data_IF_688255401270
#
_entry.id   IF_688255401270
#
_cell.length_a   1.000
_cell.length_b   1.000
_cell.length_c   1.000
_cell.angle_alpha   90.00
_cell.angle_beta   90.00
_cell.angle_gamma   90.00
#
_symmetry.space_group_name_H-M   'P 1'
#
loop_
_entity.id
_entity.type
_entity.pdbx_description
1 polymer ?
#
# COMPACT_ATOMS: atom_id res chain seq x y z
N UNK A 1 0.69 -16.62 -63.11
CA UNK A 1 -0.08 -15.54 -63.06
C UNK A 1 -0.89 -15.75 -61.73
N UNK A 2 -0.22 -15.32 -60.63
CA UNK A 2 -0.12 -14.98 -58.91
C UNK A 2 0.40 -13.91 -58.55
N UNK A 3 0.43 -13.08 -59.13
CA UNK A 3 1.32 -11.77 -59.03
C UNK A 3 0.74 -10.93 -58.55
N UNK A 4 -0.14 -10.43 -58.14
CA UNK A 4 -1.00 -9.39 -57.77
C UNK A 4 -2.24 -9.36 -56.61
N UNK A 5 -2.52 -10.43 -55.74
CA UNK A 5 -3.26 -9.93 -54.41
C UNK A 5 -2.98 -9.11 -53.67
N UNK A 6 -3.56 -8.57 -53.37
CA UNK A 6 -3.68 -7.15 -52.07
C UNK A 6 -2.83 -7.68 -50.79
N UNK A 7 -3.06 -9.07 -50.94
CA UNK A 7 -2.82 -9.67 -49.17
C UNK A 7 -1.47 -10.21 -49.28
N UNK A 8 -0.54 -10.06 -50.54
CA UNK A 8 1.03 -10.61 -50.50
C UNK A 8 1.39 -9.02 -50.54
N UNK A 9 1.10 -7.55 -50.84
CA UNK A 9 1.67 -6.64 -50.80
C UNK A 9 1.50 -6.36 -48.86
N UNK A 10 0.33 -6.81 -48.48
CA UNK A 10 0.21 -6.38 -46.85
C UNK A 10 1.69 -7.29 -46.09
N UNK A 11 1.66 -8.30 -46.70
CA UNK A 11 2.45 -9.46 -46.11
C UNK A 11 4.52 -8.96 -46.55
N UNK A 12 4.92 -8.16 -47.28
CA UNK A 12 6.06 -7.96 -47.79
C UNK A 12 6.22 -6.64 -46.72
N UNK A 13 5.34 -5.94 -46.15
CA UNK A 13 4.93 -4.41 -45.47
C UNK A 13 5.33 -5.22 -43.72
N UNK A 14 4.44 -6.17 -43.52
CA UNK A 14 4.53 -6.62 -42.36
C UNK A 14 6.13 -7.39 -41.81
N UNK A 15 6.82 -7.91 -42.84
CA UNK A 15 8.14 -8.63 -43.15
C UNK A 15 9.14 -7.65 -42.83
N UNK A 16 8.95 -6.28 -43.54
CA UNK A 16 9.96 -4.89 -43.20
C UNK A 16 9.72 -4.78 -41.97
N UNK A 17 8.27 -4.40 -41.30
CA UNK A 17 8.37 -3.53 -40.21
C UNK A 17 8.85 -4.79 -39.01
N UNK A 18 9.19 -6.18 -39.34
CA UNK A 18 9.45 -6.95 -38.48
C UNK A 18 10.79 -6.96 -38.39
N UNK A 19 11.74 -6.58 -38.88
CA UNK A 19 13.24 -6.79 -39.11
C UNK A 19 13.67 -5.83 -38.29
N UNK A 20 12.95 -4.36 -38.29
CA UNK A 20 13.65 -3.07 -37.55
C UNK A 20 12.98 -3.17 -35.84
N UNK A 21 12.68 -4.48 -35.69
CA UNK A 21 12.87 -4.34 -33.84
C UNK A 21 13.57 -5.92 -33.97
N UNK A 22 15.08 -5.70 -34.21
CA UNK A 22 16.16 -6.60 -33.96
C UNK A 22 17.15 -7.13 -32.95
N UNK A 23 16.67 -5.76 -31.65
CA UNK A 23 17.40 -6.66 -30.14
C UNK A 23 17.23 -7.42 -29.69
N UNK A 24 15.72 -7.68 -29.94
CA UNK A 24 14.96 -8.61 -29.00
C UNK A 24 15.23 -10.00 -29.25
N UNK A 25 15.58 -10.34 -30.44
CA UNK A 25 15.78 -11.80 -30.83
C UNK A 25 17.24 -12.26 -30.52
N UNK A 26 18.16 -11.26 -30.58
CA UNK A 26 19.43 -11.68 -30.34
C UNK A 26 19.77 -11.84 -28.48
N UNK A 27 18.77 -11.80 -27.99
CA UNK A 27 18.37 -12.08 -26.29
C UNK A 27 18.41 -13.10 -25.92
N UNK A 28 17.16 -13.83 -26.77
CA UNK A 28 16.63 -14.53 -26.86
C UNK A 28 16.98 -15.95 -27.52
N UNK A 29 18.44 -16.25 -28.28
CA UNK A 29 19.54 -16.78 -28.80
C UNK A 29 20.67 -17.22 -27.26
N UNK A 30 20.55 -16.55 -26.50
CA UNK A 30 21.40 -16.60 -25.49
C UNK A 30 21.17 -17.27 -24.15
N UNK A 31 19.43 -17.36 -24.16
CA UNK A 31 18.90 -17.76 -23.06
C UNK A 31 18.51 -19.39 -23.41
N UNK A 32 18.68 -19.51 -24.37
CA UNK A 32 18.79 -21.14 -25.30
C UNK A 32 19.77 -22.19 -24.71
N UNK A 33 20.43 -21.64 -24.23
CA UNK A 33 21.78 -22.52 -23.83
C UNK A 33 22.20 -22.88 -22.31
N UNK A 34 20.31 -22.88 -21.83
CA UNK A 34 20.66 -23.31 -20.28
C UNK A 34 19.96 -24.67 -20.21
N UNK A 35 21.22 -25.59 -19.31
CA UNK A 35 21.18 -27.19 -19.45
C UNK A 35 20.12 -27.19 -17.98
N UNK A 36 19.09 -26.62 -17.81
CA UNK A 36 17.83 -27.14 -16.47
C UNK A 36 16.45 -27.15 -17.50
N UNK A 37 16.41 -28.56 -17.13
CA UNK A 37 14.86 -29.25 -17.95
C UNK A 37 13.53 -28.35 -17.43
N UNK A 38 13.91 -28.39 -15.79
CA UNK A 38 12.67 -27.26 -15.15
C UNK A 38 12.20 -26.23 -15.87
N UNK A 39 13.14 -25.09 -16.51
CA UNK A 39 13.23 -23.84 -16.60
C UNK A 39 12.92 -24.15 -18.20
N UNK A 40 13.01 -24.80 -18.81
CA UNK A 40 12.98 -24.91 -20.44
C UNK A 40 11.09 -25.37 -20.52
N UNK A 41 10.56 -25.84 -19.28
CA UNK A 41 8.67 -26.49 -19.42
C UNK A 41 8.31 -25.36 -18.96
N UNK A 42 8.86 -23.96 -17.75
CA UNK A 42 7.97 -22.96 -17.50
C UNK A 42 8.12 -21.94 -18.63
N UNK A 43 9.46 -21.99 -19.19
CA UNK A 43 9.41 -20.86 -19.88
C UNK A 43 8.55 -21.18 -21.32
N UNK A 44 8.65 -22.31 -22.20
CA UNK A 44 7.28 -22.68 -23.16
C UNK A 44 6.15 -22.46 -22.72
N UNK A 45 5.46 -23.12 -21.66
CA UNK A 45 4.45 -22.22 -20.74
C UNK A 45 3.92 -20.68 -21.14
N UNK A 46 5.37 -19.80 -20.43
CA UNK A 46 4.82 -18.36 -20.18
C UNK A 46 5.13 -18.02 -22.15
N UNK A 47 5.51 -18.62 -22.36
CA UNK A 47 5.78 -17.64 -24.21
C UNK A 47 4.44 -18.90 -24.95
N UNK A 48 4.07 -19.45 -24.98
CA UNK A 48 2.95 -19.97 -25.64
C UNK A 48 1.34 -19.02 -24.93
N UNK A 49 1.24 -18.41 -23.88
CA UNK A 49 0.33 -17.76 -22.97
C UNK A 49 0.97 -16.20 -23.60
N UNK A 50 2.16 -16.00 -23.99
CA UNK A 50 2.62 -14.44 -23.83
C UNK A 50 1.82 -14.68 -25.97
N UNK A 51 1.86 -15.32 -26.34
CA UNK A 51 1.78 -15.66 -28.28
C UNK A 51 0.44 -15.52 -28.14
N UNK A 52 -1.00 -16.23 -27.04
CA UNK A 52 -1.80 -16.26 -27.31
C UNK A 52 -2.28 -15.09 -26.74
N UNK A 53 -2.07 -14.28 -25.51
CA UNK A 53 -2.34 -12.87 -25.85
C UNK A 53 -2.42 -11.61 -26.72
N UNK A 54 -0.93 -12.33 -27.25
CA UNK A 54 -0.52 -11.30 -28.98
C UNK A 54 -1.44 -11.45 -29.67
N UNK A 55 -1.75 -12.58 -30.05
CA UNK A 55 -2.58 -13.00 -31.23
C UNK A 55 -4.09 -12.77 -30.96
N UNK A 56 -4.52 -12.87 -29.66
CA UNK A 56 -5.67 -12.31 -29.34
C UNK A 56 -5.74 -10.44 -29.27
N UNK A 57 -4.68 -10.23 -28.88
CA UNK A 57 -4.62 -8.42 -29.16
C UNK A 57 -4.50 -8.10 -30.31
N UNK A 58 -4.33 -9.18 -31.48
CA UNK A 58 -3.80 -8.53 -32.59
C UNK A 58 -5.24 -8.81 -33.27
N UNK A 59 -6.08 -10.13 -33.03
CA UNK A 59 -7.43 -10.49 -33.69
C UNK A 59 -8.35 -9.33 -33.39
N UNK A 60 -8.37 -8.53 -32.27
CA UNK A 60 -9.09 -7.53 -31.63
C UNK A 60 -8.91 -6.56 -32.40
N UNK A 61 -7.65 -5.87 -32.46
CA UNK A 61 -7.36 -4.66 -33.29
C UNK A 61 -7.45 -5.15 -34.59
N UNK A 62 -7.42 -5.89 -35.20
CA UNK A 62 -7.45 -6.25 -36.84
C UNK A 62 -9.55 -6.19 -36.51
N UNK A 63 -9.60 -6.32 -35.33
CA UNK A 63 -11.44 -6.12 -35.56
C UNK A 63 -11.76 -4.88 -35.41
N UNK A 64 -11.18 -3.89 -34.93
CA UNK A 64 -11.01 -2.63 -35.10
C UNK A 64 -10.68 -1.77 -35.83
N UNK A 65 -9.88 -2.23 -36.95
CA UNK A 65 -9.07 -1.76 -38.02
C UNK A 65 -10.34 -1.94 -39.45
N UNK A 66 -11.14 -3.28 -38.86
CA UNK A 66 -12.33 -3.38 -39.93
C UNK A 66 -13.10 -1.94 -39.92
N UNK A 67 -13.15 -1.09 -38.79
CA UNK A 67 -14.19 -0.12 -38.87
C UNK A 67 -13.13 1.59 -38.46
N UNK A 68 -12.42 1.33 -38.60
CA UNK A 68 -11.69 2.39 -38.76
C UNK A 68 -10.82 3.02 -39.93
N UNK A 69 -10.60 4.46 -40.35
CA UNK A 69 -10.45 4.84 -41.48
C UNK A 69 -8.89 5.00 -41.52
N UNK A 70 -8.02 4.75 -40.24
CA UNK A 70 -6.82 4.96 -40.17
C UNK A 70 -6.18 4.28 -40.03
N UNK A 71 -5.18 3.22 -40.46
CA UNK A 71 -4.62 1.98 -40.04
C UNK A 71 -3.12 2.10 -38.99
N UNK A 72 -2.33 3.32 -39.56
CA UNK A 72 -1.42 3.79 -38.51
C UNK A 72 -2.08 3.91 -37.13
N UNK A 73 -3.32 4.60 -36.75
CA UNK A 73 -3.39 4.64 -35.59
C UNK A 73 -3.91 3.68 -34.53
N UNK A 74 -4.36 2.49 -35.37
CA UNK A 74 -4.53 0.84 -34.68
C UNK A 74 -3.65 0.07 -34.71
N UNK A 75 -2.46 0.66 -35.15
CA UNK A 75 -1.16 -0.35 -35.40
C UNK A 75 -0.52 0.29 -34.24
N UNK A 76 -0.23 1.73 -33.47
CA UNK A 76 0.54 2.34 -33.11
C UNK A 76 -0.28 1.77 -31.58
N UNK A 77 -2.06 1.95 -32.03
CA UNK A 77 -2.45 1.65 -30.75
C UNK A 77 -2.16 -0.22 -29.91
N UNK A 78 -2.25 -0.45 -31.12
CA UNK A 78 -2.68 -2.58 -30.66
C UNK A 78 -0.53 -2.29 -30.19
N UNK A 79 0.66 -1.84 -31.04
CA UNK A 79 1.78 -1.96 -30.55
C UNK A 79 2.01 -1.24 -29.03
N UNK A 80 1.21 -0.43 -27.89
CA UNK A 80 1.39 0.44 -27.24
C UNK A 80 0.58 -0.29 -26.06
N UNK A 81 -0.73 -1.47 -26.44
CA UNK A 81 -1.17 -2.03 -25.76
C UNK A 81 -0.46 -3.71 -25.03
N UNK A 82 0.25 -3.92 -26.32
CA UNK A 82 1.31 -5.45 -26.64
C UNK A 82 2.43 -4.74 -25.73
N UNK A 83 3.23 -4.06 -25.96
CA UNK A 83 3.95 -3.15 -24.75
C UNK A 83 4.04 -2.93 -23.55
N UNK A 84 2.88 -2.33 -23.47
CA UNK A 84 2.34 -2.07 -21.81
C UNK A 84 1.93 -3.52 -21.48
N UNK A 85 1.06 -4.38 -21.87
CA UNK A 85 1.06 -5.54 -21.58
C UNK A 85 2.11 -6.62 -21.41
N UNK A 86 3.24 -6.69 -21.81
CA UNK A 86 4.52 -6.86 -21.31
C UNK A 86 5.29 -6.66 -20.78
N UNK A 87 5.23 -5.27 -20.41
CA UNK A 87 5.99 -4.59 -18.96
C UNK A 87 5.21 -4.80 -17.69
N UNK A 88 3.37 -4.80 -18.14
CA UNK A 88 2.90 -5.26 -16.64
C UNK A 88 3.21 -7.17 -16.13
N UNK A 89 3.47 -7.67 -17.45
CA UNK A 89 3.45 -9.40 -16.49
C UNK A 89 5.28 -9.83 -16.56
N UNK A 90 5.66 -8.93 -15.96
CA UNK A 90 7.38 -9.25 -15.65
C UNK A 90 7.43 -9.46 -14.40
N UNK A 91 7.14 -10.53 -13.46
CA UNK A 91 7.33 -10.72 -12.36
C UNK A 91 8.56 -10.22 -11.46
N UNK A 92 8.23 -9.17 -10.41
CA UNK A 92 9.15 -8.86 -9.33
C UNK A 92 8.64 -8.67 -8.56
N UNK A 93 9.70 -9.06 -7.37
CA UNK A 93 9.27 -9.68 -6.02
C UNK A 93 9.14 -8.47 -4.69
N UNK A 94 8.04 -7.81 -3.85
CA UNK A 94 7.84 -6.89 -3.66
C UNK A 94 7.32 -7.16 -2.39
N UNK A 95 7.33 -5.98 -1.26
CA UNK A 95 7.12 -5.79 0.09
C UNK A 95 6.65 -5.03 1.30
N UNK A 96 6.83 -4.83 2.38
CA UNK A 96 5.89 -4.36 3.14
C UNK A 96 5.86 -2.89 3.54
N UNK A 97 6.88 -2.96 4.69
CA UNK A 97 6.89 -1.45 5.06
C UNK A 97 7.31 -0.37 4.44
N UNK A 98 6.76 1.01 4.34
CA UNK A 98 6.74 2.03 2.94
C UNK A 98 8.83 2.05 3.40
N UNK A 99 9.50 2.23 4.07
CA UNK A 99 10.69 2.01 4.26
C UNK A 99 11.38 0.97 4.00
N UNK A 100 11.08 -0.05 3.80
CA UNK A 100 11.18 -1.62 3.26
C UNK A 100 12.03 -0.92 1.99
N UNK A 101 11.89 -0.38 1.07
CA UNK A 101 12.26 0.26 -0.05
C UNK A 101 13.49 0.26 0.30
N UNK A 102 14.63 0.51 0.94
CA UNK A 102 16.06 -0.01 1.16
C UNK A 102 16.32 -1.17 1.13
N UNK A 103 15.67 -2.06 1.10
CA UNK A 103 15.78 -3.60 1.08
C UNK A 103 15.39 -4.24 -0.04
N UNK A 104 15.11 -3.05 -1.58
CA UNK A 104 14.52 -3.28 -2.44
C UNK A 104 13.33 -3.92 -2.52
N UNK A 105 12.39 -3.62 -1.68
CA UNK A 105 11.24 -3.90 -1.28
C UNK A 105 10.09 -2.90 -1.56
N UNK A 106 9.36 -3.08 -3.19
CA UNK A 106 8.74 -2.04 -3.41
C UNK A 106 7.04 -1.90 -3.30
N UNK A 107 6.59 -3.44 -2.95
CA UNK A 107 5.48 -3.32 -2.70
C UNK A 107 4.67 -4.42 -1.44
N UNK A 108 3.42 -4.30 -1.28
CA UNK A 108 3.34 -4.95 0.44
C UNK A 108 2.61 -6.18 0.02
N UNK A 109 1.88 -6.82 -0.64
CA UNK A 109 1.39 -7.92 -1.29
C UNK A 109 2.36 -9.24 -1.00
N UNK A 110 3.46 -9.45 -0.62
CA UNK A 110 4.63 -10.13 -0.74
C UNK A 110 5.02 -10.42 0.60
N UNK A 111 4.62 -10.10 1.84
CA UNK A 111 4.64 -10.19 3.16
C UNK A 111 3.09 -10.15 3.74
N UNK A 112 2.17 -9.49 3.17
CA UNK A 112 1.52 -9.15 3.56
C UNK A 112 0.18 -9.69 2.75
N UNK A 113 -1.10 -10.81 3.63
CA UNK A 113 -1.90 -10.94 2.99
C UNK A 113 -2.79 -10.11 2.27
N UNK A 114 -3.52 -8.64 2.53
CA UNK A 114 -3.27 -7.46 2.25
C UNK A 114 -2.37 -6.54 1.60
N UNK A 115 -2.90 -6.50 0.52
CA UNK A 115 -2.18 -6.01 -0.60
C UNK A 115 -1.88 -4.31 -0.26
N UNK A 116 -2.64 -4.11 0.93
CA UNK A 116 -2.18 -2.45 1.56
C UNK A 116 -1.13 -2.36 2.25
N UNK A 117 -0.69 -3.58 2.80
CA UNK A 117 0.31 -3.71 3.93
C UNK A 117 0.45 -3.44 5.29
N UNK A 118 -0.84 -3.65 5.76
CA UNK A 118 -1.17 -3.99 7.07
C UNK A 118 -2.00 -5.88 7.61
N UNK A 119 -2.32 -5.43 8.29
CA UNK A 119 -3.18 -6.76 8.96
C UNK A 119 -1.51 -8.16 9.33
N UNK A 120 -2.25 -8.90 8.61
CA UNK A 120 -1.64 -10.74 8.90
C UNK A 120 -0.23 -10.79 7.71
N UNK A 121 0.68 -11.41 7.77
CA UNK A 121 2.04 -11.30 7.44
C UNK A 121 1.72 -12.87 6.58
N UNK A 122 2.01 -13.11 5.64
CA UNK A 122 2.56 -14.50 5.34
C UNK A 122 3.40 -15.21 5.63
N UNK A 123 3.89 -16.77 5.39
CA UNK A 123 4.95 -17.13 5.70
C UNK A 123 6.06 -16.83 5.57
N UNK A 124 6.15 -16.22 4.40
CA UNK A 124 7.68 -15.31 3.76
C UNK A 124 7.34 -13.98 4.04
N UNK A 125 6.84 -13.13 4.72
CA UNK A 125 6.84 -11.95 5.55
C UNK A 125 6.90 -11.79 6.62
N UNK A 126 6.92 -13.03 7.20
CA UNK A 126 7.12 -13.23 8.88
C UNK A 126 8.34 -13.88 8.83
N UNK A 127 9.26 -14.55 8.06
CA UNK A 127 10.56 -14.74 7.95
C UNK A 127 11.32 -13.59 7.26
N UNK A 128 11.00 -12.56 6.39
CA UNK A 128 11.92 -11.92 5.94
C UNK A 128 11.85 -10.55 7.22
N UNK A 129 10.55 -10.57 7.49
CA UNK A 129 10.92 -9.24 9.07
C UNK A 129 11.87 -9.65 10.04
N UNK A 130 11.74 -11.37 10.43
CA UNK A 130 12.38 -11.71 11.33
C UNK A 130 14.23 -11.42 11.01
N UNK A 131 14.68 -11.55 9.32
CA UNK A 131 15.71 -11.79 8.55
C UNK A 131 16.05 -9.60 8.60
N UNK A 132 15.43 -9.41 8.58
CA UNK A 132 15.59 -8.02 7.74
C UNK A 132 15.90 -6.80 9.18
N UNK A 133 14.71 -6.98 9.68
CA UNK A 133 14.02 -5.87 10.78
C UNK A 133 14.75 -6.03 12.22
N UNK A 134 14.61 -7.35 12.82
CA UNK A 134 15.42 -7.41 13.90
C UNK A 134 17.14 -7.41 13.90
N UNK A 135 17.71 -6.95 15.59
CA UNK A 135 18.88 -6.56 15.71
C UNK A 135 19.69 -8.20 16.04
N UNK A 136 20.79 -8.57 15.19
CA UNK A 136 21.12 -9.95 15.03
C UNK A 136 21.92 -10.34 16.24
N UNK A 137 22.74 -9.32 17.15
CA UNK A 137 23.34 -9.80 18.31
C UNK A 137 24.86 -10.26 17.86
N UNK A 138 24.92 -10.61 16.04
CA UNK A 138 26.07 -11.33 15.72
C UNK A 138 25.93 -12.91 15.46
N UNK A 139 24.47 -13.33 16.10
CA UNK A 139 23.79 -14.31 15.23
C UNK A 139 24.19 -14.12 13.66
N UNK A 140 24.61 -15.39 12.92
CA UNK A 140 24.24 -15.67 11.54
C UNK A 140 23.26 -15.65 10.78
N UNK A 141 22.98 -15.19 9.87
CA UNK A 141 21.07 -15.24 9.24
C UNK A 141 20.83 -16.77 8.64
N UNK A 142 22.22 -17.61 8.57
CA UNK A 142 22.06 -19.22 8.30
C UNK A 142 21.73 -19.86 9.53
N UNK A 143 21.50 -19.39 10.53
CA UNK A 143 20.94 -20.81 12.01
C UNK A 143 19.15 -20.61 11.64
N UNK A 144 19.09 -22.05 11.34
CA UNK A 144 17.73 -22.60 11.22
C UNK A 144 16.79 -22.68 12.99
N UNK A 145 17.72 -22.61 13.82
CA UNK A 145 16.88 -22.68 15.01
C UNK A 145 16.61 -21.08 15.21
N UNK A 146 17.28 -20.06 14.99
CA UNK A 146 16.73 -18.62 14.78
C UNK A 146 15.28 -18.31 13.95
N UNK A 147 15.80 -18.94 13.13
CA UNK A 147 13.86 -18.55 11.96
C UNK A 147 13.42 -19.46 12.48
N UNK A 148 13.10 -20.49 13.34
CA UNK A 148 12.30 -20.87 14.38
C UNK A 148 11.11 -19.61 14.98
N UNK A 149 12.35 -18.63 15.45
CA UNK A 149 11.64 -17.98 16.40
C UNK A 149 10.86 -16.72 15.93
N UNK A 150 10.55 -16.60 14.21
CA UNK A 150 9.98 -16.23 13.20
C UNK A 150 8.53 -16.23 13.21
N UNK A 151 8.54 -17.79 13.61
CA UNK A 151 6.73 -18.27 13.22
C UNK A 151 5.89 -17.53 14.63
N UNK A 152 4.14 -18.03 14.24
CA UNK A 152 3.50 -17.69 15.52
C UNK A 152 3.85 -18.30 16.53
N UNK A 153 3.57 -17.41 17.65
CA UNK A 153 4.12 -17.50 19.15
C UNK A 153 5.08 -18.18 19.57
N UNK A 154 6.31 -17.59 19.16
CA UNK A 154 7.73 -17.47 18.90
C UNK A 154 8.12 -19.11 18.37
N UNK A 155 7.49 -19.67 17.12
CA UNK A 155 6.97 -20.63 16.74
C UNK A 155 6.99 -21.87 17.76
N UNK A 156 5.88 -21.61 18.36
CA UNK A 156 5.64 -22.76 19.66
C UNK A 156 4.60 -23.25 19.07
N UNK A 157 3.79 -22.85 17.91
CA UNK A 157 2.85 -23.19 17.41
C UNK A 157 2.85 -22.80 16.01
N UNK A 158 2.75 -24.46 15.25
CA UNK A 158 2.82 -24.56 13.73
C UNK A 158 1.50 -24.78 13.23
N UNK A 159 0.72 -23.46 12.76
CA UNK A 159 -0.44 -23.34 12.05
C UNK A 159 -0.64 -24.30 10.62
N UNK A 160 -1.90 -24.39 10.08
CA UNK A 160 -1.78 -25.17 8.84
C UNK A 160 -1.63 -24.13 8.28
N UNK A 161 -0.82 -24.29 6.86
CA UNK A 161 -0.21 -22.84 6.18
C UNK A 161 -1.34 -22.48 5.44
N UNK A 162 -2.84 -22.95 5.07
CA UNK A 162 -3.93 -21.94 4.78
C UNK A 162 -4.27 -21.33 5.53
N UNK A 163 -3.88 -21.09 7.41
CA UNK A 163 -4.36 -20.62 8.17
C UNK A 163 -3.31 -19.33 9.28
N UNK A 164 -3.39 -18.19 8.70
CA UNK A 164 -2.48 -17.51 9.11
C UNK A 164 -3.10 -16.57 10.54
N UNK A 165 -2.51 -17.48 11.59
CA UNK A 165 -3.21 -16.00 12.69
C UNK A 165 -1.79 -15.07 13.34
N UNK A 166 -2.44 -14.09 13.88
CA UNK A 166 -1.32 -13.04 14.02
C UNK A 166 -2.13 -12.27 15.46
N UNK A 167 -1.36 -11.53 16.08
CA UNK A 167 -2.09 -10.56 17.32
C UNK A 167 -1.03 -9.36 17.36
N UNK A 168 -1.36 -8.71 17.90
CA UNK A 168 -0.75 -6.76 18.14
C UNK A 168 -0.99 -6.47 19.22
N UNK A 169 -0.08 -6.07 20.48
CA UNK A 169 0.08 -5.40 21.44
C UNK A 169 0.57 -4.10 21.58
N UNK A 170 0.02 -3.29 21.21
CA UNK A 170 0.92 -1.76 21.34
C UNK A 170 0.56 -0.71 22.35
N UNK A 171 0.96 -0.51 23.27
CA UNK A 171 1.00 0.42 24.28
C UNK A 171 1.73 1.72 24.06
N UNK A 172 1.95 3.04 24.56
CA UNK A 172 2.33 4.86 24.85
C UNK A 172 2.07 5.04 25.85
N UNK A 173 3.39 5.01 26.03
CA UNK A 173 3.33 6.50 27.42
C UNK A 173 3.99 7.53 26.88
N UNK A 174 2.48 7.97 27.04
CA UNK A 174 2.85 9.95 26.26
C UNK A 174 2.87 10.52 27.77
N UNK A 175 3.88 11.86 26.80
CA UNK A 175 3.74 12.98 28.35
C UNK A 175 3.56 14.18 27.19
N UNK A 176 2.93 15.45 27.54
CA UNK A 176 2.36 16.09 26.53
C UNK A 176 1.89 17.27 27.29
N UNK A 177 3.03 18.27 26.27
CA UNK A 177 2.02 20.14 26.89
C UNK A 177 1.78 20.55 26.06
N UNK A 178 0.38 20.96 26.43
CA UNK A 178 -0.44 22.11 25.45
C UNK A 178 -0.29 23.32 25.78
N UNK A 179 -0.27 24.22 24.57
CA UNK A 179 0.11 25.93 25.05
C UNK A 179 1.13 26.13 26.38
N UNK A 180 0.53 27.01 26.75
CA UNK A 180 1.49 27.30 28.62
C UNK A 180 1.05 26.29 29.66
N UNK A 181 0.12 24.86 29.45
CA UNK A 181 0.01 24.30 30.28
C UNK A 181 1.86 23.40 30.84
N UNK A 182 1.33 22.94 31.80
CA UNK A 182 2.27 21.63 32.24
C UNK A 182 2.60 20.20 31.40
N UNK A 183 3.04 19.77 31.40
CA UNK A 183 3.60 18.24 31.11
C UNK A 183 1.81 17.70 31.65
N UNK A 184 1.71 16.69 30.81
CA UNK A 184 0.68 15.63 31.66
C UNK A 184 1.53 14.51 31.14
N UNK A 185 1.04 13.42 31.89
CA UNK A 185 1.59 11.71 31.37
C UNK A 185 0.01 10.83 31.30
N UNK A 186 0.36 10.09 30.63
CA UNK A 186 -0.95 8.71 30.74
C UNK A 186 -0.20 7.98 29.82
N UNK A 187 -0.36 6.68 30.03
CA UNK A 187 -0.67 5.32 29.67
C UNK A 187 -1.54 5.04 28.78
N UNK A 188 -1.68 4.80 27.52
CA UNK A 188 -2.76 4.84 26.73
C UNK A 188 -2.58 3.44 25.56
N UNK A 189 -3.03 2.16 25.95
CA UNK A 189 -3.32 1.53 25.22
C UNK A 189 -3.63 1.34 23.37
N UNK A 190 -2.97 1.71 23.07
CA UNK A 190 -2.81 1.86 21.56
C UNK A 190 -4.01 0.89 20.27
N UNK A 191 -3.54 -0.36 20.95
CA UNK A 191 -3.81 -1.30 19.89
C UNK A 191 -3.36 -2.58 20.84
N UNK A 192 -4.79 -3.93 20.82
CA UNK A 192 -4.72 -4.80 21.06
C UNK A 192 -6.06 -5.97 20.32
N UNK A 193 -5.03 -6.36 19.29
CA UNK A 193 -5.42 -6.95 18.55
C UNK A 193 -5.28 -8.59 18.36
N UNK A 194 -6.68 -9.56 17.83
CA UNK A 194 -6.15 -10.32 17.08
C UNK A 194 -6.19 -10.63 16.32
N UNK A 195 -5.90 -11.10 14.43
CA UNK A 195 -5.91 -10.98 13.43
C UNK A 195 -6.19 -12.75 12.81
N UNK A 196 -6.99 -12.93 11.75
CA UNK A 196 -6.90 -14.61 11.13
C UNK A 196 -6.74 -14.15 9.48
N UNK A 197 -5.41 -14.76 9.31
CA UNK A 197 -6.23 -14.70 7.45
C UNK A 197 -6.06 -16.29 7.24
N UNK A 198 -7.42 -16.84 5.84
CA UNK A 198 -7.45 -18.35 5.18
C UNK A 198 -6.80 -17.21 3.95
N UNK A 199 -5.76 -18.60 3.46
CA UNK A 199 -5.07 -18.54 1.55
C UNK A 199 -5.37 -20.07 1.66
N UNK A 200 -6.36 -20.43 0.91
CA UNK A 200 -6.57 -21.53 0.14
C UNK A 200 -6.93 -21.59 -1.41
N UNK A 201 -5.83 -22.05 -1.94
CA UNK A 201 -5.88 -21.81 -3.55
C UNK A 201 -6.21 -19.99 -3.92
N UNK A 202 -7.09 -19.43 -4.77
CA UNK A 202 -7.39 -18.67 -4.78
C UNK A 202 -7.96 -17.39 -3.84
N UNK A 203 -8.29 -18.15 -2.87
CA UNK A 203 -9.13 -18.14 -1.56
C UNK A 203 -8.65 -17.00 -1.30
N UNK A 204 -8.72 -15.99 -0.22
CA UNK A 204 -8.32 -15.23 0.76
C UNK A 204 -9.81 -14.57 1.50
N UNK A 205 -9.22 -14.18 2.49
CA UNK A 205 -10.13 -13.98 4.02
C UNK A 205 -9.62 -13.47 4.72
N UNK A 206 -9.37 -12.28 5.46
CA UNK A 206 -9.05 -11.88 6.58
C UNK A 206 -10.08 -10.76 7.65
N UNK A 207 -9.82 -11.62 9.12
CA UNK A 207 -10.59 -9.97 9.88
C UNK A 207 -9.50 -10.03 11.20
N UNK A 208 -9.73 -9.29 12.15
CA UNK A 208 -9.01 -8.69 12.98
C UNK A 208 -10.49 -8.58 14.14
N UNK A 209 -9.86 -8.79 15.53
CA UNK A 209 -10.79 -8.51 16.23
C UNK A 209 -10.04 -7.62 17.58
N UNK A 210 -10.25 -6.44 18.15
CA UNK A 210 -9.51 -6.31 19.44
C UNK A 210 -10.27 -4.96 20.28
N UNK A 211 -9.37 -4.52 20.73
CA UNK A 211 -9.98 -3.36 21.90
C UNK A 211 -9.22 -1.82 21.43
N UNK A 212 -9.86 -0.86 21.77
CA UNK A 212 -9.61 0.26 21.44
C UNK A 212 -10.01 1.03 22.98
N UNK A 213 -9.16 1.95 23.19
CA UNK A 213 -9.06 3.01 24.44
C UNK A 213 -9.76 3.87 23.79
N UNK A 214 -10.97 4.48 23.53
CA UNK A 214 -11.46 5.57 23.02
C UNK A 214 -12.71 6.10 23.54
N UNK A 215 -11.93 6.94 24.53
CA UNK A 215 -13.30 7.87 24.94
C UNK A 215 -14.26 8.56 23.51
N UNK A 216 -15.43 8.39 23.70
CA UNK A 216 -15.79 8.93 22.80
C UNK A 216 -15.72 9.10 21.07
N UNK A 217 -15.57 8.39 20.62
CA UNK A 217 -15.12 7.31 19.13
C UNK A 217 -16.30 7.05 19.05
N UNK A 218 -17.23 7.40 17.95
CA UNK A 218 -18.31 6.97 16.86
C UNK A 218 -18.01 5.33 16.93
N UNK A 219 -16.71 4.84 16.78
CA UNK A 219 -16.51 3.15 16.38
C UNK A 219 -16.55 2.71 17.38
N UNK A 220 -16.62 2.20 18.66
CA UNK A 220 -16.80 1.49 19.39
C UNK A 220 -17.86 0.84 19.67
N UNK A 221 -17.96 -0.39 19.24
CA UNK A 221 -19.52 -1.43 19.28
C UNK A 221 -19.17 -1.50 20.67
N UNK A 222 -20.05 -1.64 21.28
CA UNK A 222 -20.15 -1.20 23.30
C UNK A 222 -19.53 -2.31 23.83
N UNK A 223 -18.71 -1.87 24.73
CA UNK A 223 -17.63 -2.20 25.52
C UNK A 223 -15.95 -2.09 25.35
N UNK A 224 -15.95 -1.14 23.73
CA UNK A 224 -14.84 -1.03 23.14
C UNK A 224 -13.88 -2.03 22.15
N UNK A 225 -14.72 -3.19 22.16
CA UNK A 225 -14.89 -3.82 21.50
C UNK A 225 -14.62 -3.46 19.52
N UNK A 226 -13.53 -3.21 19.09
CA UNK A 226 -13.70 -3.15 17.27
C UNK A 226 -13.26 -4.34 16.43
N UNK A 227 -13.70 -4.54 15.49
CA UNK A 227 -13.15 -4.98 14.34
C UNK A 227 -13.01 -3.97 13.25
N UNK A 228 -11.32 -3.60 13.25
CA UNK A 228 -10.89 -2.46 11.95
C UNK A 228 -11.10 -3.29 10.34
N UNK A 229 -10.91 -4.60 10.05
CA UNK A 229 -10.99 -4.71 9.07
C UNK A 229 -11.91 -6.51 9.21
N UNK A 230 -12.33 -6.71 8.06
CA UNK A 230 -12.74 -8.27 7.63
C UNK A 230 -13.34 -8.06 6.28
N UNK A 231 -12.57 -8.68 5.66
CA UNK A 231 -13.34 -9.52 3.94
C UNK A 231 -12.82 -10.48 3.51
N UNK A 232 -13.45 -10.93 2.24
CA UNK A 232 -13.31 -12.07 1.77
C UNK A 232 -12.93 -11.71 0.08
N UNK A 233 -12.13 -12.46 -0.50
CA UNK A 233 -11.73 -12.43 -1.49
C UNK A 233 -11.61 -13.36 -2.52
N UNK A 234 -10.87 -13.32 -4.37
CA UNK A 234 -10.58 -14.34 -4.32
C UNK A 234 -9.54 -13.24 -5.18
N UNK A 235 -8.34 -13.91 -5.29
CA UNK A 235 -6.93 -14.04 -6.32
C UNK A 235 -6.58 -14.55 -7.63
N UNK A 236 -6.12 -14.27 -8.69
CA UNK A 236 -5.83 -14.58 -9.88
C UNK A 236 -5.24 -14.19 -10.68
N UNK A 237 -4.44 -14.34 -11.64
CA UNK A 237 -3.64 -14.25 -12.72
C UNK A 237 -2.22 -14.44 -11.58
N UNK A 238 -2.01 -15.69 -10.72
CA UNK A 238 -0.61 -15.83 -9.98
C UNK A 238 -0.55 -14.80 -8.88
N UNK A 239 -1.79 -14.37 -8.49
CA UNK A 239 -1.90 -13.61 -7.17
C UNK A 239 -1.20 -11.93 -7.69
N UNK A 240 -1.17 -12.29 -8.95
CA UNK A 240 -1.38 -10.53 -9.42
C UNK A 240 -2.34 -9.41 -9.25
N UNK A 241 -3.48 -10.46 -9.11
CA UNK A 241 -4.97 -9.73 -8.98
C UNK A 241 -5.86 -10.13 -7.74
N UNK A 242 -6.28 -9.33 -7.15
CA UNK A 242 -7.18 -9.42 -5.91
C UNK A 242 -8.78 -9.24 -5.70
N UNK A 243 -9.65 -9.72 -5.93
CA UNK A 243 -10.84 -8.96 -5.86
C UNK A 243 -11.81 -9.73 -4.87
N UNK A 244 -11.80 -8.49 -3.66
CA UNK A 244 -12.20 -8.71 -2.03
C UNK A 244 -13.24 -7.70 -2.17
N UNK A 245 -14.08 -8.19 -0.92
CA UNK A 245 -15.63 -7.02 -0.99
C UNK A 245 -15.26 -7.14 1.14
N UNK A 246 -15.65 -6.44 1.77
CA UNK A 246 -15.50 -6.30 3.25
C UNK A 246 -15.54 -5.21 3.66
N UNK A 247 -15.30 -4.72 5.06
CA UNK A 247 -14.43 -3.51 6.06
C UNK A 247 -12.80 -3.70 5.33
N UNK A 248 -12.76 -2.34 4.61
CA UNK A 248 -11.18 -2.66 4.23
C UNK A 248 -10.96 -0.78 4.03
N UNK A 249 -9.55 -0.77 4.76
CA UNK A 249 -8.73 0.30 4.41
C UNK A 249 -8.77 0.74 2.96
N UNK A 250 -8.74 1.99 3.32
CA UNK A 250 -8.98 3.08 2.38
C UNK A 250 -7.83 2.86 1.05
N UNK A 251 -7.48 2.39 0.09
CA UNK A 251 -6.55 2.64 -0.84
C UNK A 251 -6.36 3.88 -1.16
N UNK A 252 -5.39 4.65 -0.86
CA UNK A 252 -4.82 5.80 -0.99
C UNK A 252 -3.13 6.45 -0.25
N UNK A 253 -2.37 7.06 -1.38
CA UNK A 253 -1.20 7.11 -0.47
C UNK A 253 -0.35 6.68 -0.21
N UNK A 254 0.46 7.18 0.92
CA UNK A 254 1.56 6.13 1.60
C UNK A 254 0.87 5.56 2.49
N UNK A 255 0.14 4.36 2.55
CA UNK A 255 0.07 3.64 4.03
C UNK A 255 0.83 3.38 5.12
N UNK A 256 0.80 4.42 5.89
CA UNK A 256 1.94 4.42 7.21
C UNK A 256 0.44 3.95 8.62
N UNK A 257 1.87 3.22 9.28
CA UNK A 257 1.28 2.88 11.18
C UNK A 257 1.04 4.50 11.29
N UNK A 258 1.50 5.12 11.52
CA UNK A 258 1.59 6.66 12.16
C UNK A 258 0.21 7.61 12.04
N UNK A 259 -0.67 7.06 12.08
CA UNK A 259 -2.52 7.48 11.99
C UNK A 259 -2.88 8.75 12.42
N UNK A 260 -1.91 9.65 13.25
CA UNK A 260 -1.88 10.89 13.53
C UNK A 260 -1.27 11.98 12.49
N UNK A 261 -0.46 11.60 11.46
CA UNK A 261 0.09 12.03 10.29
C UNK A 261 -1.18 13.04 9.94
N UNK A 262 -1.08 14.48 9.39
CA UNK A 262 -1.73 15.11 8.66
C UNK A 262 -2.06 14.59 7.67
N UNK A 263 -1.56 14.47 7.03
CA UNK A 263 -2.28 13.26 5.33
C UNK A 263 -2.84 12.72 5.44
N UNK A 264 -3.10 11.52 6.98
CA UNK A 264 -3.85 10.57 7.04
C UNK A 264 -4.94 11.23 8.01
N UNK A 265 -5.19 11.83 8.51
CA UNK A 265 -5.88 12.62 9.50
C UNK A 265 -7.12 13.80 8.70
N UNK A 266 -5.91 14.28 8.00
CA UNK A 266 -6.70 15.04 7.14
C UNK A 266 -7.60 15.07 5.46
N UNK A 267 -6.90 13.91 5.32
CA UNK A 267 -7.90 12.91 3.82
C UNK A 267 -8.66 11.98 4.59
N UNK A 268 -8.32 11.58 6.07
CA UNK A 268 -9.63 10.17 6.65
C UNK A 268 -9.29 9.48 5.98
N UNK A 269 -7.93 8.78 6.07
CA UNK A 269 -7.67 7.33 5.36
C UNK A 269 -6.27 6.65 6.22
N UNK A 270 -6.51 6.79 7.60
CA UNK A 270 -5.91 6.19 8.99
C UNK A 270 -6.34 4.92 8.32
N UNK A 271 -5.50 4.23 9.01
CA UNK A 271 -5.59 2.81 9.18
C UNK A 271 -6.49 2.37 10.97
N UNK A 272 -6.68 3.14 11.72
CA UNK A 272 -7.15 3.26 12.87
C UNK A 272 -8.74 3.15 12.66
N UNK A 273 -9.49 3.69 12.02
CA UNK A 273 -10.93 4.13 12.23
C UNK A 273 -11.61 4.37 10.67
N UNK A 274 -10.84 4.58 9.70
CA UNK A 274 -11.41 4.96 8.55
C UNK A 274 -11.95 4.08 7.53
N UNK A 275 -12.10 2.69 7.80
CA UNK A 275 -12.27 1.76 7.17
C UNK A 275 -13.25 2.13 6.58
N UNK A 276 -13.71 1.37 5.47
CA UNK A 276 -15.10 1.85 4.72
C UNK A 276 -15.44 0.48 4.20
N UNK A 277 -17.05 -0.18 3.84
CA UNK A 277 -17.23 -1.22 3.48
C UNK A 277 -17.08 -1.02 2.05
N UNK A 278 -16.74 -1.95 1.14
CA UNK A 278 -17.09 -2.09 -0.43
C UNK A 278 -16.44 -2.99 -1.07
N UNK A 279 -15.96 -2.73 -2.28
CA UNK A 279 -15.43 -3.60 -2.59
C UNK A 279 -14.26 -3.17 -3.35
N UNK A 280 -13.36 -4.14 -3.79
CA UNK A 280 -11.89 -3.65 -4.30
C UNK A 280 -11.20 -4.42 -5.12
N UNK A 281 -10.45 -3.89 -6.10
CA UNK A 281 -9.37 -4.79 -7.27
C UNK A 281 -8.38 -3.99 -6.94
N UNK A 282 -7.43 -5.10 -6.47
CA UNK A 282 -6.51 -4.60 -6.33
C UNK A 282 -5.20 -5.34 -7.49
N UNK A 283 -3.98 -4.70 -8.04
CA UNK A 283 -3.18 -5.39 -9.03
C UNK A 283 -1.76 -5.03 -8.40
N UNK A 284 -0.89 -6.32 -8.16
CA UNK A 284 0.00 -5.88 -7.87
C UNK A 284 1.22 -6.73 -8.56
N UNK A 285 1.52 -5.76 -9.52
CA UNK A 285 2.68 -6.29 -10.81
C UNK A 285 4.12 -5.79 -10.19
N UNK A 286 5.23 -5.81 -10.83
CA UNK A 286 6.63 -5.46 -10.57
C UNK A 286 6.93 -4.15 -10.69
N UNK A 287 6.56 -3.83 -12.23
CA UNK A 287 6.77 -2.15 -12.43
C UNK A 287 5.48 -1.25 -11.91
N UNK A 288 3.93 -1.65 -12.06
CA UNK A 288 2.74 -1.23 -11.64
C UNK A 288 2.50 -1.84 -10.87
N UNK A 289 1.80 -1.31 -9.17
CA UNK A 289 0.77 -1.61 -8.51
C UNK A 289 -0.50 -0.67 -8.40
N UNK A 290 -1.36 -0.62 -7.98
CA UNK A 290 -2.86 0.05 -7.33
C UNK A 290 -3.90 -1.22 -6.92
N UNK A 291 -4.75 -0.31 -6.74
CA UNK A 291 -5.76 -0.57 -6.23
C UNK A 291 -6.74 0.59 -6.57
N UNK A 292 -8.40 0.21 -6.75
CA UNK A 292 -9.50 0.76 -7.00
C UNK A 292 -10.36 0.19 -6.05
N UNK A 293 -10.92 1.21 -5.05
CA UNK A 293 -11.95 0.41 -4.22
C UNK A 293 -13.23 1.34 -4.56
N UNK A 294 -14.51 0.75 -4.69
CA UNK A 294 -16.04 1.18 -4.41
C UNK A 294 -16.21 1.30 -3.22
N UNK A 295 -16.68 2.77 -2.62
CA UNK A 295 -17.22 2.49 -1.39
C UNK A 295 -18.38 2.52 -1.04
N UNK A 296 -19.26 1.79 0.12
CA UNK A 296 -20.21 1.65 -0.32
C UNK A 296 -21.18 2.01 1.56
N UNK A 297 -20.76 2.50 1.90
CA UNK A 297 -20.12 3.18 3.35
C UNK A 297 -19.73 2.48 4.27
N UNK A 298 -19.08 3.00 5.78
CA UNK A 298 -19.22 2.31 6.91
C UNK A 298 -20.29 1.79 7.74
N UNK A 299 -20.51 0.61 7.89
CA UNK A 299 -22.06 0.10 8.45
C UNK A 299 -21.85 -0.19 9.76
N UNK A 300 -21.16 0.43 9.89
CA UNK A 300 -20.84 0.78 11.83
C UNK A 300 -21.01 1.94 12.98
N UNK A 301 -21.28 2.91 11.18
CA UNK A 301 -21.79 4.21 11.48
C UNK A 301 -23.45 3.87 11.24
N UNK A 302 -23.91 4.72 12.42
CA UNK A 302 -25.51 4.50 12.40
C UNK A 302 -25.87 6.18 12.67
N UNK A 303 -26.45 6.86 12.12
CA UNK A 303 -27.50 6.30 11.02
C UNK A 303 -27.34 6.21 9.59
N UNK A 304 -28.11 5.91 8.68
CA UNK A 304 -27.20 5.75 6.95
C UNK A 304 -26.65 7.16 6.81
N UNK A 305 -27.40 8.47 6.86
CA UNK A 305 -26.86 9.63 7.02
C UNK A 305 -25.61 10.19 6.70
N UNK A 306 -25.18 9.52 8.00
CA UNK A 306 -23.29 9.63 8.15
C UNK A 306 -22.79 9.23 7.36
N UNK A 307 -22.95 7.79 6.56
CA UNK A 307 -21.92 7.32 5.85
C UNK A 307 -21.63 7.79 4.69
N UNK A 308 -20.27 7.92 3.89
CA UNK A 308 -19.55 8.20 2.85
C UNK A 308 -19.43 6.82 2.16
N UNK A 309 -20.20 7.49 0.82
CA UNK A 309 -19.88 6.09 -0.30
C UNK A 309 -19.20 6.91 -1.60
N UNK A 310 -19.37 6.81 -2.36
CA UNK A 310 -17.47 6.60 -3.25
C UNK A 310 -16.76 6.16 -3.99
N UNK A 311 -15.46 6.38 -4.07
CA UNK A 311 -14.54 5.43 -4.31
C UNK A 311 -13.19 6.20 -3.79
N UNK A 312 -12.22 5.16 -3.42
CA UNK A 312 -10.84 5.84 -3.57
C UNK A 312 -9.88 4.89 -4.17
N UNK A 313 -8.91 5.41 -4.52
CA UNK A 313 -7.94 4.83 -5.69
C UNK A 313 -6.24 4.87 -5.71
N UNK A 314 -5.77 4.28 -5.67
CA UNK A 314 -3.99 4.71 -5.71
C UNK A 314 -3.49 3.69 -7.46
N UNK A 315 -2.64 4.33 -7.72
CA UNK A 315 -1.15 3.69 -8.97
C UNK A 315 0.28 4.11 -8.49
N UNK A 316 0.92 2.93 -8.39
CA UNK A 316 1.98 3.45 -8.11
C UNK A 316 3.17 2.59 -9.19
N UNK A 317 4.25 3.37 -9.89
CA UNK A 317 4.81 2.91 -10.85
C UNK A 317 6.48 2.88 -9.73
N UNK A 318 7.21 1.25 -9.95
CA UNK A 318 8.27 1.38 -9.51
C UNK A 318 9.51 0.56 -10.14
N UNK A 319 9.93 2.73 -10.89
CA UNK A 319 11.15 2.18 -12.20
C UNK A 319 12.24 1.30 -11.79
N UNK A 320 12.54 1.20 -10.57
CA UNK A 320 13.52 0.42 -9.95
C UNK A 320 13.62 0.08 -8.73
N UNK A 321 14.31 -0.79 -7.58
CA UNK A 321 13.81 -1.70 -6.42
C UNK A 321 13.84 -0.88 -5.45
N UNK A 322 14.73 0.25 -5.50
CA UNK A 322 14.80 1.31 -4.49
C UNK A 322 14.00 2.57 -4.92
N UNK A 323 13.00 2.86 -5.71
CA UNK A 323 12.02 4.09 -6.02
C UNK A 323 10.65 3.48 -6.48
N UNK A 324 9.78 4.91 -5.87
CA UNK A 324 8.44 4.18 -6.33
C UNK A 324 7.41 5.50 -6.21
N UNK A 325 6.84 5.64 -7.20
CA UNK A 325 5.97 6.89 -7.45
C UNK A 325 4.66 6.70 -7.45
N UNK A 326 3.35 6.95 -6.95
CA UNK A 326 2.39 7.30 -7.08
C UNK A 326 1.59 8.53 -7.13
N UNK A 327 0.27 8.05 -7.57
CA UNK A 327 -0.88 9.20 -7.49
C UNK A 327 -2.16 8.35 -6.65
N UNK A 328 -2.72 9.01 -6.29
CA UNK A 328 -4.12 8.96 -4.64
C UNK A 328 -5.39 10.11 -5.53
N UNK A 329 -6.11 8.82 -5.05
CA UNK A 329 -7.88 10.11 -5.51
C UNK A 329 -8.52 9.13 -4.70
N UNK A 330 -9.46 10.07 -3.94
CA UNK A 330 -10.68 9.92 -3.29
C UNK A 330 -11.63 10.91 -3.09
N UNK A 331 -13.08 10.31 -3.64
CA UNK A 331 -14.11 11.45 -3.64
C UNK A 331 -15.21 10.40 -2.74
N UNK A 332 -16.20 10.98 -2.23
CA UNK A 332 -16.66 10.71 -1.00
C UNK A 332 -17.81 11.75 -0.75
N UNK A 333 -19.44 11.16 -0.86
CA UNK A 333 -20.57 11.74 -0.53
C UNK A 333 -21.17 11.27 0.49
N UNK A 334 -21.25 12.15 1.57
CA UNK A 334 -22.18 11.80 2.75
C UNK A 334 -23.45 12.51 2.48
N UNK A 335 -25.11 12.31 2.85
CA UNK A 335 -25.58 13.28 3.18
C UNK A 335 -25.65 14.07 4.34
N UNK A 336 -24.66 13.40 5.17
CA UNK A 336 -24.59 14.63 6.56
C UNK A 336 -22.91 14.40 7.05
N UNK A 337 -21.69 14.57 6.75
CA UNK A 337 -20.75 14.23 7.24
C UNK A 337 -20.32 14.44 8.84
N UNK A 338 -19.66 13.64 9.39
CA UNK A 338 -19.67 13.50 10.55
C UNK A 338 -19.18 14.23 11.32
N UNK A 339 -17.96 15.03 10.86
CA UNK A 339 -17.18 16.14 11.10
C UNK A 339 -17.82 17.59 11.20
N UNK A 340 -18.72 17.60 10.07
CA UNK A 340 -19.10 19.39 10.14
C UNK A 340 -20.91 19.32 9.76
N UNK A 341 -21.46 17.88 10.14
CA UNK A 341 -22.82 17.99 10.26
C UNK A 341 -23.27 18.50 8.91
N UNK A 342 -23.15 19.14 7.76
CA UNK A 342 -23.42 19.04 6.99
C UNK A 342 -23.48 18.16 5.19
N UNK A 343 -24.57 18.25 4.59
CA UNK A 343 -24.07 17.43 3.40
C UNK A 343 -22.93 17.91 2.62
N UNK A 344 -21.85 16.44 2.55
CA UNK A 344 -20.49 16.93 2.06
C UNK A 344 -20.53 15.86 0.87
N UNK A 345 -19.52 16.27 0.12
CA UNK A 345 -18.70 15.46 -1.15
C UNK A 345 -17.20 16.09 -0.98
N UNK A 346 -16.61 15.41 0.03
CA UNK A 346 -15.18 15.40 0.17
C UNK A 346 -14.39 14.76 -1.23
N UNK A 347 -13.45 15.22 -1.31
CA UNK A 347 -11.93 15.00 -2.46
C UNK A 347 -10.99 15.48 -1.79
N UNK A 348 -9.87 13.96 -1.80
CA UNK A 348 -8.60 14.09 -1.56
C UNK A 348 -8.09 13.69 -2.63
N UNK A 349 -6.72 13.91 -3.54
CA UNK A 349 -6.29 13.63 -4.44
C UNK A 349 -4.64 14.00 -4.24
N UNK A 350 -3.87 13.18 -4.48
CA UNK A 350 -2.47 12.97 -4.09
C UNK A 350 -1.71 12.55 -4.83
N UNK A 351 -0.08 12.99 -4.42
CA UNK A 351 0.87 12.27 -5.51
C UNK A 351 1.72 11.73 -4.07
N UNK A 352 3.12 10.88 -4.25
CA UNK A 352 4.11 10.33 -3.02
C UNK A 352 4.80 9.80 -3.89
N UNK A 353 5.63 9.52 -2.90
CA UNK A 353 6.94 9.07 -3.73
C UNK A 353 7.78 8.12 -2.38
N UNK A 354 8.46 7.17 -2.23
CA UNK A 354 9.45 6.47 -1.99
C UNK A 354 10.49 5.87 -2.67
N UNK A 355 11.82 6.26 -1.76
CA UNK A 355 12.67 6.39 -2.29
C UNK A 355 13.94 5.97 -1.36
N UNK A 356 15.11 5.12 -1.67
CA UNK A 356 16.18 4.83 -1.39
C UNK A 356 17.30 5.02 -1.97
N UNK A 357 17.92 6.47 -1.61
CA UNK A 357 19.56 6.81 -2.51
C UNK A 357 20.58 6.22 -2.04
N UNK A 358 20.72 5.23 -0.90
CA UNK A 358 21.59 4.46 -0.36
C UNK A 358 20.97 3.30 0.62
N UNK A 359 21.37 2.38 0.75
CA UNK A 359 20.85 1.57 1.95
C UNK A 359 20.37 1.77 3.24
N UNK A 360 21.13 2.71 3.83
CA UNK A 360 20.29 2.69 5.24
C UNK A 360 19.68 4.09 4.97
N UNK A 361 19.35 4.67 4.02
CA UNK A 361 17.76 5.55 3.97
C UNK A 361 16.98 5.16 3.35
N UNK A 362 15.47 5.51 3.94
CA UNK A 362 14.62 5.43 2.99
C UNK A 362 14.09 7.13 2.96
N UNK A 363 13.33 7.60 2.14
CA UNK A 363 12.61 9.23 1.91
C UNK A 363 11.46 8.38 1.46
N UNK A 364 10.20 9.36 2.15
CA UNK A 364 9.18 8.96 2.00
C UNK A 364 8.48 10.25 1.62
N UNK A 365 7.64 10.93 0.80
CA UNK A 365 7.30 12.33 -0.16
C UNK A 365 6.02 12.00 -0.04
N UNK A 366 4.95 12.92 0.52
CA UNK A 366 3.31 12.75 0.17
C UNK A 366 2.66 14.22 0.01
N UNK A 367 2.25 14.08 -0.57
CA UNK A 367 1.31 15.91 -0.87
C UNK A 367 0.08 15.51 -1.36
N UNK A 368 -1.33 16.20 -0.77
CA UNK A 368 -2.43 16.14 -1.29
C UNK A 368 -3.23 17.47 -0.91
N UNK A 369 -3.84 17.39 -2.05
CA UNK A 369 -4.89 18.39 -2.08
C UNK A 369 -6.08 17.90 -1.88
N UNK A 370 -7.15 18.69 -0.92
CA UNK A 370 -8.17 18.27 -0.10
C UNK A 370 -9.29 19.27 -0.08
N UNK A 371 -10.48 19.01 -0.68
CA UNK A 371 -12.07 20.01 -0.95
C UNK A 371 -12.81 19.35 -0.46
N UNK A 372 -14.03 20.06 0.34
CA UNK A 372 -14.96 19.89 1.06
C UNK A 372 -16.26 20.60 0.21
N UNK A 373 -17.18 20.31 -0.73
CA UNK A 373 -18.20 21.24 -0.73
C UNK A 373 -19.37 21.47 0.21
N UNK A 374 -18.83 21.09 1.38
CA UNK A 374 -19.85 21.49 3.16
C UNK A 374 -19.81 22.74 3.47
N UNK A 375 -18.56 22.81 3.37
CA UNK A 375 -17.99 24.13 3.77
C UNK A 375 -17.05 25.01 2.80
N UNK A 376 -17.23 24.62 1.69
CA UNK A 376 -17.09 25.30 0.33
C UNK A 376 -15.54 25.56 0.57
N UNK A 377 -14.58 24.49 1.21
CA UNK A 377 -13.00 25.47 1.20
C UNK A 377 -12.57 24.07 0.53
N UNK A 378 -11.25 24.58 0.29
CA UNK A 378 -9.84 23.60 0.23
C UNK A 378 -8.73 23.99 0.48
N UNK A 379 -8.22 23.17 0.98
CA UNK A 379 -6.84 22.75 1.44
C UNK A 379 -5.78 22.02 0.86
N UNK A 380 -4.48 21.60 1.97
CA UNK A 380 -3.38 20.31 1.74
C UNK A 380 -3.17 19.90 2.78
N UNK A 381 -2.60 18.69 2.37
CA UNK A 381 -1.68 18.52 3.73
C UNK A 381 -0.39 17.66 2.74
N UNK A 382 1.00 17.83 3.77
CA UNK A 382 2.29 17.03 3.49
C UNK A 382 2.99 16.74 4.12
N UNK A 383 3.59 15.33 3.69
CA UNK A 383 4.70 14.88 4.94
C UNK A 383 6.20 14.67 3.76
N UNK A 384 7.28 14.58 4.31
CA UNK A 384 8.43 14.44 3.83
C UNK A 384 8.94 13.29 5.44
N UNK A 385 9.34 12.14 5.51
CA UNK A 385 9.83 11.49 6.44
C UNK A 385 11.34 11.04 5.72
N UNK A 386 12.30 11.10 6.48
CA UNK A 386 13.60 10.08 6.34
C UNK A 386 13.66 9.54 7.19
N UNK A 387 14.03 8.18 7.70
CA UNK A 387 14.30 7.02 8.12
C UNK A 387 15.79 6.50 7.82
N UNK A 388 16.56 6.39 8.44
CA UNK A 388 18.23 6.18 8.66
C UNK A 388 17.80 4.77 9.18
N UNK A 389 18.27 3.90 8.81
CA UNK A 389 19.06 2.48 9.74
C UNK A 389 20.42 2.27 9.56
N UNK A 390 21.20 2.62 11.21
CA UNK A 390 22.88 2.63 11.21
C UNK A 390 22.98 1.70 11.02
N UNK A 391 22.08 0.84 11.76
CA UNK A 391 22.49 -0.98 12.33
C UNK A 391 21.22 -1.65 12.18
N UNK A 392 21.46 -2.92 11.45
CA UNK A 392 20.25 -3.33 11.62
C UNK A 392 19.00 -3.62 12.53
N UNK A 393 18.34 -2.96 12.48
CA UNK A 393 17.01 -3.14 13.46
C UNK A 393 16.88 -1.60 14.36
N UNK A 394 17.67 -0.81 14.15
CA UNK A 394 17.85 0.18 14.68
C UNK A 394 17.68 1.41 14.10
N UNK A 395 16.56 2.02 13.78
CA UNK A 395 16.27 3.16 12.80
C UNK A 395 16.00 4.97 13.38
N UNK A 396 16.51 5.59 12.96
CA UNK A 396 16.49 6.81 13.52
C UNK A 396 15.65 7.78 12.27
N UNK A 397 14.68 7.94 12.86
CA UNK A 397 12.68 8.65 12.38
C UNK A 397 13.01 10.52 12.08
N UNK A 398 12.85 10.99 11.01
CA UNK A 398 12.97 12.76 10.70
C UNK A 398 11.92 13.10 10.18
N UNK A 399 10.56 13.44 10.43
CA UNK A 399 9.33 13.44 9.96
C UNK A 399 9.21 14.89 9.96
N UNK A 400 8.65 15.52 9.04
CA UNK A 400 7.87 17.19 8.54
C UNK A 400 6.49 17.07 7.67
N UNK A 401 5.60 17.83 8.76
CA UNK A 401 4.53 17.95 7.84
C UNK A 401 3.85 19.18 8.34
N UNK A 402 2.89 19.67 6.67
CA UNK A 402 2.74 20.56 6.79
C UNK A 402 1.07 20.48 6.17
N UNK A 403 -0.02 21.29 7.05
CA UNK A 403 -1.13 21.31 6.46
C UNK A 403 -2.05 22.51 6.71
N UNK A 404 -2.50 22.81 5.83
CA UNK A 404 -3.81 24.15 5.94
C UNK A 404 -5.12 23.37 5.01
N UNK A 405 -5.90 23.86 6.23
CA UNK A 405 -7.20 23.19 6.26
C UNK A 405 -7.94 24.23 5.30
N UNK A 406 -8.91 24.35 4.98
CA UNK A 406 -9.71 25.39 4.33
C UNK A 406 -10.86 25.89 4.84
N UNK A 407 -11.75 26.62 4.67
CA UNK A 407 -12.60 27.38 5.31
C UNK A 407 -12.75 28.85 6.16
N UNK A 408 -12.94 28.46 7.49
CA UNK A 408 -12.61 29.85 8.53
C UNK A 408 -11.34 29.92 9.43
N UNK A 409 -10.46 28.70 9.05
CA UNK A 409 -9.01 28.40 9.65
C UNK A 409 -8.04 29.05 8.76
N UNK A 410 -7.39 30.06 9.42
CA UNK A 410 -6.37 30.85 8.62
C UNK A 410 -5.32 30.54 9.31
N UNK A 411 -4.30 30.28 8.09
CA UNK A 411 -2.90 29.90 8.53
C UNK A 411 -2.88 28.15 8.15
N UNK A 412 -1.40 27.87 8.49
CA UNK A 412 -1.01 26.93 8.07
C UNK A 412 -0.48 26.10 9.76
N UNK A 413 -1.00 24.92 9.89
CA UNK A 413 -0.24 23.94 10.77
C UNK A 413 1.11 23.48 10.43
N UNK A 414 1.53 22.98 11.05
CA UNK A 414 3.42 22.43 11.29
C UNK A 414 3.61 21.35 12.05
N UNK A 415 4.10 20.62 11.99
CA UNK A 415 4.45 19.14 12.83
C UNK A 415 5.93 18.67 12.56
N UNK A 416 6.67 18.56 13.47
CA UNK A 416 8.17 17.74 13.46
C UNK A 416 8.09 16.87 14.56
N UNK A 417 8.97 15.89 13.64
CA UNK A 417 9.17 14.38 14.44
C UNK A 417 10.44 14.14 14.82
N UNK A 418 11.47 13.74 15.69
CA UNK A 418 12.26 13.31 15.82
C UNK A 418 12.26 11.55 16.23
N UNK A 419 12.17 11.03 15.86
CA UNK A 419 12.48 9.29 16.28
C UNK A 419 13.14 8.20 16.19
N UNK A 420 13.66 7.43 17.15
CA UNK A 420 14.25 6.14 17.03
C UNK A 420 13.36 5.06 17.73
N UNK A 421 13.48 4.25 16.79
CA UNK A 421 12.83 3.03 16.64
C UNK A 421 13.80 1.52 16.80
N UNK A 422 13.60 0.45 17.50
CA UNK A 422 14.44 -0.08 17.90
C UNK A 422 13.91 -2.05 17.48
N UNK A 423 14.17 -2.37 17.16
CA UNK A 423 13.77 -3.99 16.81
C UNK A 423 14.45 -5.08 17.90
N UNK A 424 14.68 -5.11 18.79
CA UNK A 424 15.55 -5.70 19.54
C UNK A 424 15.50 -7.16 20.00
N UNK A 425 14.16 -8.05 19.50
CA UNK A 425 13.61 -9.11 19.69
C UNK A 425 12.78 -9.31 18.62
N UNK A 426 12.83 -10.67 18.11
CA UNK A 426 11.71 -10.89 17.02
C UNK A 426 10.42 -11.03 17.99
N UNK A 427 9.20 -10.16 16.91
CA UNK A 427 7.84 -9.63 17.34
C UNK A 427 7.91 -8.83 18.58
N UNK A 428 9.08 -8.18 18.41
CA UNK A 428 8.93 -6.73 19.38
C UNK A 428 9.85 -5.62 19.27
N UNK A 429 8.87 -5.04 19.43
CA UNK A 429 9.92 -3.49 19.26
C UNK A 429 9.78 -2.47 20.19
N UNK A 430 10.85 -1.13 20.32
CA UNK A 430 10.13 -0.24 21.75
C UNK A 430 10.65 1.31 20.49
N UNK A 431 10.02 1.95 20.25
CA UNK A 431 9.89 3.26 19.54
C UNK A 431 9.74 4.37 20.54
N UNK A 432 10.95 5.80 20.34
CA UNK A 432 10.80 6.51 21.13
C UNK A 432 10.49 7.77 19.85
N UNK A 433 9.57 8.51 20.00
CA UNK A 433 9.31 10.31 19.30
C UNK A 433 9.01 11.26 20.16
N UNK A 434 10.35 12.19 19.83
CA UNK A 434 9.63 14.03 19.86
C UNK A 434 9.12 14.44 18.85
N UNK A 435 7.72 14.82 19.41
CA UNK A 435 6.86 16.28 18.08
C UNK A 435 7.04 17.37 19.40
N UNK A 436 6.47 17.91 18.08
CA UNK A 436 6.50 19.46 18.17
C UNK A 436 5.70 19.86 16.82
N UNK A 437 4.48 20.52 17.19
CA UNK A 437 3.62 20.88 16.52
C UNK A 437 2.61 22.81 16.98
N UNK A 438 2.35 22.62 15.73
CA UNK A 438 1.57 23.90 16.01
C UNK A 438 -0.02 24.14 15.03
N UNK A 439 -0.57 24.19 15.53
CA UNK A 439 -2.30 23.62 14.93
C UNK A 439 -2.40 25.29 14.79
N UNK A 440 -3.32 25.58 13.36
CA UNK A 440 -3.79 26.70 13.22
C UNK A 440 -5.19 26.57 13.68
N UNK A 441 -5.91 27.74 14.43
CA UNK A 441 -6.78 27.84 15.37
C UNK A 441 -7.11 29.35 14.77
N UNK A 442 -8.56 28.92 14.40
CA UNK A 442 -9.37 30.46 13.80
C UNK A 442 -7.46 31.19 13.40
N UNK A 443 -7.68 32.48 13.92
CA UNK A 443 -7.02 33.38 13.45
C UNK A 443 -5.46 33.25 14.66
N UNK A 444 -5.23 32.82 15.65
CA UNK A 444 -4.31 32.10 16.03
C UNK A 444 -3.85 30.59 16.14
N UNK A 445 -3.03 30.98 16.82
CA UNK A 445 -2.22 29.09 16.79
C UNK A 445 -2.09 28.30 18.12
N UNK A 446 -2.18 27.25 18.21
CA UNK A 446 -1.90 26.91 19.53
C UNK A 446 -0.75 25.39 19.16
N UNK A 447 0.21 25.54 20.13
CA UNK A 447 1.44 25.03 20.05
C UNK A 447 1.49 23.80 21.03
N UNK A 448 1.60 22.85 20.39
CA UNK A 448 1.72 21.49 21.62
C UNK A 448 3.57 20.74 21.17
N UNK A 449 3.54 20.42 22.23
CA UNK A 449 5.03 19.08 22.77
C UNK A 449 4.77 18.11 23.19
N UNK A 450 4.67 16.70 22.45
CA UNK A 450 5.02 15.77 23.51
C UNK A 450 6.30 14.54 23.08
N UNK A 451 6.25 13.63 24.21
CA UNK A 451 7.32 12.90 24.80
C UNK A 451 6.71 11.10 24.24
N UNK A 452 6.89 10.58 23.48
CA UNK A 452 6.19 9.58 23.22
C UNK A 452 6.71 8.17 23.33
N UNK A 453 6.73 6.97 24.22
CA UNK A 453 7.89 6.07 24.42
C UNK A 453 6.06 4.57 23.94
N UNK A 454 6.58 4.34 23.02
CA UNK A 454 6.06 2.94 22.37
C UNK A 454 6.70 1.61 22.66
N UNK A 455 5.69 0.84 23.10
CA UNK A 455 6.08 -0.71 22.70
C UNK A 455 5.42 -1.84 22.14
N UNK A 456 6.14 -2.40 21.32
CA UNK A 456 4.89 -3.36 20.20
C UNK A 456 5.36 -4.49 20.46
N UNK A 457 4.25 -5.51 20.64
CA UNK A 457 4.68 -6.70 20.51
C UNK A 457 3.72 -7.72 19.75
N UNK A 458 4.21 -8.21 18.31
CA UNK A 458 2.99 -8.80 17.44
C UNK A 458 3.49 -10.54 17.33
N UNK A 459 2.59 -10.81 16.74
CA UNK A 459 2.44 -12.90 16.71
C UNK A 459 2.30 -12.81 15.18
#
# INVERSE_FOLDING_TARGET
LLGNSPCVKVWRTFTRAAVDCVPVFAWLRALSASRSALLRSHFCFLLRHLVALVVLSISFAMHLIRRSSSPEIVLRLACTLALFGAVVLWPRHAQAYPWMIRHDYTGCATCHVDPSGGGVLTEYGAAESDILLRTRYGASAADPDETSAAGFLWGAVKPPEWFLPSGSLRTLVLADKVGDAGFTSQLVLMQADVRAAIVKGGFRAYASLGFVNVDGSAASVSGGLVSREYWAGWSFAQDALLLRAGRIDLPFGIRQIEHVFYVRTSTRTDLNDTQQHGASLAYSGGLLRGEVMAIAGNYQISPDAYRERGYSAYAEIAPASNAAFGLSSLVTHAKRDIRILVPNTRQAHGAFARWAPVRPVAVLAEADFIAQSGTSSSGYATLLQADIEPTQGVHLIATGENMKEGGTVVGTSWSGWLGAGWFFAPHADVRFDFNKQSYALGKGHLSETALMLQFHVYL
#
